data_IF_516271827732
#
_entry.id   IF_516271827732
#
_cell.length_a   1.000
_cell.length_b   1.000
_cell.length_c   1.000
_cell.angle_alpha   90.00
_cell.angle_beta   90.00
_cell.angle_gamma   90.00
#
_symmetry.space_group_name_H-M   'P 1'
#
loop_
_entity.id
_entity.type
_entity.pdbx_description
1 polymer ?
#
# COMPACT_ATOMS: atom_id res chain seq x y z
N UNK A 1 -26.19 -7.05 -3.15
CA UNK A 1 -25.77 -7.38 -1.58
C UNK A 1 -26.77 -7.56 -1.20
N UNK A 2 -26.74 -8.11 0.30
CA UNK A 2 -27.94 -8.34 1.38
C UNK A 2 -28.17 -7.03 1.94
N UNK A 3 -29.30 -6.78 2.16
CA UNK A 3 -29.91 -5.75 2.63
C UNK A 3 -29.22 -5.14 3.96
N UNK A 4 -28.17 -6.27 4.56
CA UNK A 4 -27.26 -5.85 5.79
C UNK A 4 -26.27 -5.42 5.32
N UNK A 5 -25.44 -5.90 4.08
CA UNK A 5 -24.67 -4.92 3.80
C UNK A 5 -24.44 -4.17 2.80
N UNK A 6 -25.44 -3.52 2.09
CA UNK A 6 -25.59 -2.29 1.83
C UNK A 6 -25.83 -1.39 3.03
N UNK A 7 -26.30 -1.38 4.00
CA UNK A 7 -26.36 -0.60 5.28
C UNK A 7 -25.02 -0.77 6.12
N UNK A 8 -24.28 -1.36 6.21
CA UNK A 8 -22.68 -1.56 6.49
C UNK A 8 -22.08 -0.72 5.52
N UNK A 9 -22.39 -0.61 4.36
CA UNK A 9 -21.53 0.33 3.23
C UNK A 9 -21.93 1.63 3.16
N UNK A 10 -23.13 1.90 3.35
CA UNK A 10 -23.78 3.17 3.82
C UNK A 10 -23.53 3.83 4.90
N UNK A 11 -23.29 3.01 5.79
CA UNK A 11 -22.49 3.81 7.39
C UNK A 11 -20.90 3.91 7.27
N UNK A 12 -20.27 3.37 6.03
CA UNK A 12 -18.94 2.95 6.21
C UNK A 12 -18.14 4.26 5.69
N UNK A 13 -19.63 4.44 4.45
CA UNK A 13 -19.27 5.90 3.52
C UNK A 13 -19.44 7.19 4.03
N UNK A 14 -20.04 7.30 5.16
CA UNK A 14 -20.15 8.67 5.84
C UNK A 14 -19.31 8.65 6.95
N UNK A 15 -17.93 7.64 7.17
CA UNK A 15 -16.51 8.25 8.32
C UNK A 15 -15.93 9.28 6.99
N UNK A 16 -15.37 9.83 7.98
CA UNK A 16 -13.99 10.54 7.84
C UNK A 16 -12.88 8.93 6.63
N UNK A 17 -12.08 10.07 5.76
CA UNK A 17 -11.22 9.35 5.07
C UNK A 17 -10.45 8.08 5.62
N UNK A 18 -10.43 8.82 6.88
CA UNK A 18 -8.67 8.01 7.60
C UNK A 18 -9.71 6.68 8.71
N UNK A 19 -10.81 7.07 8.98
CA UNK A 19 -11.65 5.93 9.51
C UNK A 19 -12.13 4.91 8.61
N UNK A 20 -12.58 5.01 7.36
CA UNK A 20 -13.07 4.64 6.00
C UNK A 20 -12.12 3.69 5.71
N UNK A 21 -10.81 4.44 6.17
CA UNK A 21 -9.28 3.28 5.58
C UNK A 21 -9.23 2.32 6.21
N UNK A 22 -9.42 2.24 7.61
CA UNK A 22 -9.34 1.25 8.90
C UNK A 22 -10.15 0.56 8.76
N UNK A 23 -11.77 0.70 8.37
CA UNK A 23 -12.44 -0.27 8.49
C UNK A 23 -12.21 -0.65 6.86
N UNK A 24 -11.96 -0.32 5.57
CA UNK A 24 -11.79 -1.20 4.36
C UNK A 24 -10.59 -2.06 4.71
N UNK A 25 -9.69 -1.44 5.63
CA UNK A 25 -7.94 -3.28 5.98
C UNK A 25 -8.73 -4.11 6.62
N UNK A 26 -9.60 -3.67 7.71
CA UNK A 26 -9.87 -5.03 8.46
C UNK A 26 -11.13 -5.69 7.89
N UNK A 27 -11.71 -5.32 7.23
CA UNK A 27 -13.05 -6.06 6.46
C UNK A 27 -11.73 -7.04 5.30
N UNK A 28 -10.98 -6.40 4.90
CA UNK A 28 -10.17 -7.24 3.87
C UNK A 28 -9.23 -7.72 4.32
N UNK A 29 -8.63 -7.56 5.36
CA UNK A 29 -8.04 -8.47 6.31
C UNK A 29 -8.78 -9.74 6.59
N UNK A 30 -10.01 -9.93 6.99
CA UNK A 30 -10.87 -10.88 7.16
C UNK A 30 -11.47 -11.63 6.13
N UNK A 31 -11.10 -11.53 4.78
CA UNK A 31 -11.45 -12.41 3.84
C UNK A 31 -10.38 -13.58 3.89
N UNK A 32 -11.34 -14.68 3.61
CA UNK A 32 -10.20 -15.55 2.88
C UNK A 32 -9.45 -15.45 1.83
N UNK A 33 -7.74 -15.72 1.83
CA UNK A 33 -6.87 -16.13 0.68
C UNK A 33 -7.70 -16.67 -0.08
N UNK A 34 -7.46 -16.68 -1.53
CA UNK A 34 -7.52 -17.34 -2.91
C UNK A 34 -6.89 -18.69 -2.66
N UNK A 35 -7.32 -19.90 -2.80
CA UNK A 35 -6.39 -20.56 -3.29
C UNK A 35 -5.30 -20.33 -4.15
N UNK A 36 -3.95 -20.62 -4.18
CA UNK A 36 -3.18 -19.73 -5.11
C UNK A 36 -2.60 -18.70 -4.31
N UNK A 37 -2.89 -18.19 -3.61
CA UNK A 37 -2.80 -16.38 -3.32
C UNK A 37 -1.32 -16.30 -2.92
N UNK A 38 -0.62 -17.15 -2.28
CA UNK A 38 1.23 -17.01 -1.94
C UNK A 38 2.08 -17.44 -3.29
N UNK A 39 1.32 -18.57 -4.11
CA UNK A 39 1.93 -18.26 -5.45
C UNK A 39 2.00 -17.43 -6.36
N UNK A 40 0.71 -17.07 -6.32
CA UNK A 40 0.86 -15.74 -7.43
C UNK A 40 1.48 -14.63 -6.88
N UNK A 41 1.55 -14.24 -5.65
CA UNK A 41 2.51 -13.33 -4.92
C UNK A 41 4.20 -13.81 -4.99
N UNK A 42 4.12 -14.72 -4.81
CA UNK A 42 5.85 -15.21 -5.42
C UNK A 42 6.21 -15.17 -6.95
N UNK A 43 5.30 -15.73 -7.86
CA UNK A 43 5.26 -15.14 -9.03
C UNK A 43 5.74 -14.24 -9.67
N UNK A 44 4.90 -13.01 -8.76
CA UNK A 44 4.83 -11.75 -9.23
C UNK A 44 5.98 -10.76 -8.92
N UNK A 45 5.91 -11.23 -7.31
CA UNK A 45 7.66 -11.25 -6.74
C UNK A 45 8.75 -10.82 -7.41
N UNK A 46 9.21 -12.46 -7.68
CA UNK A 46 10.05 -13.20 -8.60
C UNK A 46 10.10 -11.77 -9.47
N UNK A 47 8.92 -11.95 -10.69
CA UNK A 47 9.02 -11.28 -11.44
C UNK A 47 9.23 -9.72 -11.83
N UNK A 48 8.91 -8.66 -11.14
CA UNK A 48 8.94 -7.66 -10.40
C UNK A 48 10.55 -7.76 -10.06
N UNK A 49 11.34 -8.49 -9.62
CA UNK A 49 12.98 -8.29 -8.70
C UNK A 49 13.88 -8.59 -10.53
N UNK A 50 13.20 -10.05 -10.98
CA UNK A 50 13.95 -9.95 -12.85
C UNK A 50 13.46 -8.61 -13.77
N UNK A 51 12.67 -8.00 -13.28
CA UNK A 51 12.60 -6.72 -13.88
C UNK A 51 13.59 -5.41 -13.57
N UNK A 52 13.35 -5.05 -12.39
CA UNK A 52 14.34 -4.25 -11.71
C UNK A 52 15.74 -4.82 -11.87
N UNK A 53 16.62 -6.05 -12.02
CA UNK A 53 17.87 -6.40 -11.87
C UNK A 53 18.39 -6.42 -13.25
N UNK A 54 17.13 -6.67 -14.06
CA UNK A 54 17.36 -6.31 -16.25
C UNK A 54 17.95 -5.43 -16.62
N UNK A 55 16.98 -4.27 -15.50
CA UNK A 55 16.99 -2.69 -15.79
C UNK A 55 16.06 -2.43 -16.60
N UNK A 56 14.63 -3.63 -17.23
CA UNK A 56 13.46 -2.99 -17.71
C UNK A 56 12.60 -1.79 -17.50
N UNK A 57 12.65 -2.23 -15.66
CA UNK A 57 11.59 -1.28 -15.07
C UNK A 57 13.21 0.08 -14.08
N UNK A 58 13.14 1.27 -15.02
CA UNK A 58 14.05 2.35 -14.64
C UNK A 58 13.96 2.34 -12.86
N UNK A 59 14.79 2.55 -12.24
CA UNK A 59 14.84 2.60 -11.27
C UNK A 59 15.64 4.46 -11.21
N UNK A 60 15.33 4.87 -9.54
CA UNK A 60 15.77 6.05 -9.47
C UNK A 60 17.69 5.80 -8.89
N UNK A 61 18.09 6.89 -9.63
CA UNK A 61 19.73 6.88 -8.68
C UNK A 61 19.80 6.75 -7.52
N UNK A 62 20.48 6.14 -6.80
CA UNK A 62 20.45 6.00 -5.35
C UNK A 62 21.59 7.13 -4.85
N UNK A 63 22.02 8.07 -5.66
CA UNK A 63 22.32 9.51 -5.29
C UNK A 63 21.35 10.43 -5.06
N UNK A 64 20.05 10.35 -5.93
CA UNK A 64 19.12 11.23 -6.17
C UNK A 64 18.18 10.73 -4.38
N UNK A 65 17.93 9.59 -4.48
CA UNK A 65 16.88 9.22 -3.19
C UNK A 65 17.59 9.41 -2.09
N UNK A 66 18.84 9.07 -1.93
CA UNK A 66 19.61 9.83 -0.85
C UNK A 66 19.71 11.37 -0.15
N UNK A 67 19.65 12.03 -1.59
CA UNK A 67 19.61 13.49 -1.55
C UNK A 67 18.33 13.79 -1.28
N UNK A 68 17.37 13.63 -1.62
CA UNK A 68 15.65 13.73 -1.23
C UNK A 68 15.62 13.12 0.41
N UNK A 69 15.84 12.00 0.80
CA UNK A 69 15.74 11.49 2.07
C UNK A 69 16.41 12.25 3.23
N UNK A 70 17.60 12.48 2.91
CA UNK A 70 18.58 13.92 3.71
C UNK A 70 17.67 15.29 3.99
N UNK A 71 17.30 15.77 2.62
CA UNK A 71 16.28 16.71 2.75
C UNK A 71 15.12 16.64 3.76
N UNK A 72 14.16 15.36 3.17
CA UNK A 72 13.46 15.48 4.01
C UNK A 72 13.70 15.22 5.77
N UNK A 73 14.54 14.43 6.03
CA UNK A 73 14.83 14.47 7.89
C UNK A 73 15.62 15.64 8.10
N UNK A 74 15.99 16.51 6.96
CA UNK A 74 16.34 17.95 8.07
C UNK A 74 15.38 18.95 8.06
N UNK A 75 14.15 19.01 6.90
CA UNK A 75 13.10 19.31 6.79
C UNK A 75 11.78 19.18 7.71
N UNK A 76 12.08 17.63 8.20
CA UNK A 76 11.69 17.23 9.73
C UNK A 76 11.79 17.73 10.72
N UNK A 77 13.24 17.65 10.71
CA UNK A 77 13.92 17.90 12.42
C UNK A 77 13.75 19.59 12.63
N UNK A 78 13.45 20.61 11.15
CA UNK A 78 13.43 22.32 11.33
C UNK A 78 11.96 22.25 11.72
N UNK A 79 11.23 21.52 11.52
CA UNK A 79 9.63 21.20 12.46
C UNK A 79 8.88 20.85 13.58
N UNK A 80 10.04 20.48 14.48
CA UNK A 80 9.90 20.34 15.77
C UNK A 80 10.27 21.81 16.58
N UNK A 81 9.01 21.99 17.28
CA UNK A 81 9.25 23.11 18.34
C UNK A 81 9.96 23.25 19.35
#
# INVERSE_FOLDING_TARGET
MSTAAEEVLAQALKLDPADREMVAAELTASLQKDPGYDEYWDAEIKRRVEEADSGLVPGVPWETVMAELRERVANARLRVP
#
